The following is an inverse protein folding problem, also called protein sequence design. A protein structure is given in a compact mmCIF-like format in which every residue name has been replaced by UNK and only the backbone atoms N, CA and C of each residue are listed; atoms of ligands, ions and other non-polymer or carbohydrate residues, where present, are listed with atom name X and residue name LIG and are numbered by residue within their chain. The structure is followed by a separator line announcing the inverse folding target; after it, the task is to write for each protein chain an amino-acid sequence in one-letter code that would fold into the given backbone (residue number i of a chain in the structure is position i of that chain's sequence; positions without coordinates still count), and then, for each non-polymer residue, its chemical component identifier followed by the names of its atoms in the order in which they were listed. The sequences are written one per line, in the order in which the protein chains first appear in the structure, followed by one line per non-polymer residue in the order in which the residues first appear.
data_IF_653458286372
#
_entry.id   IF_653458286372
#
_cell.length_a   1.000
_cell.length_b   1.000
_cell.length_c   1.000
_cell.angle_alpha   90.00
_cell.angle_beta   90.00
_cell.angle_gamma   90.00
#
_symmetry.space_group_name_H-M   'P 1'
#
loop_
_entity.id
_entity.type
_entity.pdbx_description
1 polymer ?
#
# COMPACT_ATOMS: atom_id res chain seq x y z
N UNK A 1 4.68 -31.75 17.17
CA UNK A 1 5.99 -30.83 16.58
C UNK A 1 6.58 -30.05 17.20
N UNK A 2 7.86 -30.12 17.44
CA UNK A 2 8.35 -28.72 17.61
C UNK A 2 9.45 -27.99 16.92
N UNK A 3 9.22 -27.54 16.08
CA UNK A 3 10.55 -26.56 15.10
C UNK A 3 11.13 -25.32 15.50
N UNK A 4 12.48 -25.81 15.65
CA UNK A 4 13.07 -24.64 17.01
C UNK A 4 14.78 -24.49 15.92
N UNK A 5 14.86 -25.35 14.65
CA UNK A 5 16.16 -24.56 14.18
C UNK A 5 16.38 -23.75 13.52
N UNK A 6 17.19 -22.84 13.63
CA UNK A 6 17.32 -21.67 12.68
C UNK A 6 17.01 -21.99 11.19
N UNK A 7 16.66 -21.12 10.42
CA UNK A 7 16.06 -21.26 9.27
C UNK A 7 15.62 -22.55 8.67
N UNK A 8 14.58 -23.36 9.81
CA UNK A 8 13.78 -24.73 9.53
C UNK A 8 12.12 -23.70 8.96
N UNK A 9 11.67 -23.94 8.01
CA UNK A 9 11.02 -23.93 7.09
C UNK A 9 9.36 -24.25 8.01
N UNK A 10 8.82 -24.00 7.96
CA UNK A 10 7.13 -24.24 8.33
C UNK A 10 5.90 -23.74 7.49
N UNK A 11 5.27 -24.49 6.86
CA UNK A 11 4.11 -24.05 5.95
C UNK A 11 3.03 -24.29 7.62
N UNK A 12 2.14 -22.83 7.31
CA UNK A 12 1.01 -22.81 8.43
C UNK A 12 -0.72 -23.20 7.74
N UNK A 13 -1.34 -23.38 8.31
CA UNK A 13 -2.55 -23.31 8.10
C UNK A 13 -3.38 -22.32 7.77
N UNK A 14 -2.67 -20.99 7.65
CA UNK A 14 -3.04 -19.93 7.17
C UNK A 14 -2.35 -19.92 5.78
N UNK A 15 -1.58 -20.68 5.85
CA UNK A 15 -0.69 -20.98 3.89
C UNK A 15 0.15 -20.27 4.03
N UNK A 16 0.82 -20.09 4.95
CA UNK A 16 1.81 -18.98 5.16
C UNK A 16 3.12 -19.46 5.34
N UNK A 17 4.40 -19.45 4.85
CA UNK A 17 5.40 -20.16 5.37
C UNK A 17 6.11 -19.23 6.26
N UNK A 18 6.34 -20.03 7.62
CA UNK A 18 7.45 -19.03 8.15
C UNK A 18 8.42 -19.73 8.66
N UNK A 19 9.75 -18.82 8.72
CA UNK A 19 11.09 -19.70 8.78
C UNK A 19 11.90 -19.03 10.06
N UNK A 20 12.09 -20.15 11.11
CA UNK A 20 12.76 -20.05 12.49
C UNK A 20 14.10 -19.14 12.26
N UNK A 21 13.76 -17.81 12.93
CA UNK A 21 14.68 -16.64 13.24
C UNK A 21 14.64 -15.69 12.35
N UNK A 22 13.25 -15.59 11.30
CA UNK A 22 13.30 -14.61 10.89
C UNK A 22 12.60 -13.58 11.57
N UNK A 23 12.33 -12.65 10.89
CA UNK A 23 11.67 -10.80 11.38
C UNK A 23 10.28 -11.15 10.69
N UNK A 24 9.64 -10.58 12.34
CA UNK A 24 8.26 -11.09 11.84
C UNK A 24 7.79 -9.44 12.30
N UNK A 25 6.52 -9.27 12.02
CA UNK A 25 5.61 -7.99 12.99
C UNK A 25 4.14 -8.36 12.97
N UNK A 26 4.33 -7.96 13.84
CA UNK A 26 3.07 -7.93 14.94
C UNK A 26 1.73 -7.58 13.88
N UNK A 27 0.61 -8.45 14.02
CA UNK A 27 -0.77 -7.91 12.78
C UNK A 27 -1.56 -6.85 14.18
N UNK A 28 -3.31 -6.90 13.45
CA UNK A 28 -4.23 -6.24 13.96
C UNK A 28 -5.32 -7.64 14.61
N UNK A 29 -4.56 -8.78 14.09
CA UNK A 29 -5.38 -9.45 14.76
C UNK A 29 -4.67 -9.84 16.03
N UNK A 30 -3.95 -9.35 17.10
CA UNK A 30 -3.01 -9.75 18.48
C UNK A 30 -2.79 -8.55 18.65
N UNK A 31 -2.48 -8.79 20.43
CA UNK A 31 -1.89 -7.69 21.16
C UNK A 31 -1.08 -6.95 20.88
N UNK A 32 -0.18 -7.65 20.56
CA UNK A 32 1.45 -6.81 19.97
C UNK A 32 1.53 -6.49 18.67
N UNK A 33 0.68 -5.96 18.02
CA UNK A 33 0.35 -5.28 16.49
C UNK A 33 1.08 -4.05 16.17
N UNK A 34 2.34 -4.06 15.19
CA UNK A 34 2.77 -3.11 14.67
C UNK A 34 4.12 -3.82 15.66
N UNK A 35 4.45 -4.39 16.06
CA UNK A 35 5.98 -4.34 16.81
C UNK A 35 6.95 -5.23 15.39
N UNK A 36 7.75 -5.40 15.57
CA UNK A 36 8.62 -5.92 15.39
C UNK A 36 9.74 -6.91 15.85
N UNK A 37 9.43 -8.05 15.63
CA UNK A 37 9.87 -9.58 16.56
C UNK A 37 10.54 -10.43 15.68
N UNK A 38 10.42 -11.79 16.24
CA UNK A 38 11.53 -12.61 15.66
C UNK A 38 10.58 -14.03 16.06
N UNK A 39 10.83 -14.77 15.33
CA UNK A 39 10.18 -16.56 15.89
C UNK A 39 11.15 -17.19 16.14
N UNK A 40 11.83 -17.69 17.21
CA UNK A 40 12.65 -19.05 17.50
C UNK A 40 11.87 -20.07 17.59
N UNK A 41 10.76 -20.44 17.61
CA UNK A 41 10.01 -21.97 18.33
C UNK A 41 8.49 -21.56 17.38
N UNK A 42 8.31 -22.52 16.53
CA UNK A 42 6.89 -23.26 16.53
C UNK A 42 6.57 -24.48 16.73
N UNK A 43 5.06 -24.44 17.48
CA UNK A 43 4.89 -26.00 17.92
C UNK A 43 3.64 -26.35 17.25
N UNK A 44 3.43 -27.12 16.59
CA UNK A 44 2.27 -28.11 15.93
C UNK A 44 1.56 -29.22 16.67
N UNK A 45 0.58 -28.93 16.94
CA UNK A 45 -0.41 -30.52 17.06
C UNK A 45 -0.54 -30.16 18.94
N UNK A 46 -1.48 -30.60 19.35
CA UNK A 46 -2.23 -30.39 20.70
C UNK A 46 -0.95 -30.75 21.71
N UNK A 47 -0.40 -31.90 21.34
CA UNK A 47 0.62 -32.40 22.82
C UNK A 47 1.32 -31.93 23.01
N UNK A 48 2.11 -30.97 22.48
CA UNK A 48 3.31 -29.96 22.54
C UNK A 48 2.94 -28.30 22.55
N UNK A 49 1.56 -28.42 22.33
CA UNK A 49 1.13 -26.58 22.72
C UNK A 49 1.30 -26.17 24.09
N UNK A 50 1.32 -25.06 24.36
CA UNK A 50 0.69 -24.61 25.66
C UNK A 50 -0.61 -23.47 25.95
N UNK A 51 -1.08 -23.71 24.82
CA UNK A 51 -2.10 -22.80 24.70
C UNK A 51 -3.43 -23.68 24.13
N UNK A 52 -4.98 -23.47 24.48
CA UNK A 52 -5.71 -24.38 24.38
C UNK A 52 -6.34 -24.04 22.73
N UNK A 53 -5.86 -23.78 22.09
CA UNK A 53 -6.31 -22.88 20.43
C UNK A 53 -6.20 -23.76 19.44
N UNK A 54 -6.35 -24.13 18.58
CA UNK A 54 -6.79 -24.98 17.50
C UNK A 54 -5.61 -25.01 16.36
N UNK A 55 -4.84 -23.58 16.60
CA UNK A 55 -3.61 -23.33 15.57
C UNK A 55 -2.51 -23.93 16.14
N UNK A 56 -1.26 -23.25 15.43
CA UNK A 56 0.03 -23.82 16.24
C UNK A 56 0.81 -22.69 17.08
N UNK A 57 1.46 -22.99 17.97
CA UNK A 57 1.78 -21.71 18.83
C UNK A 57 3.17 -21.36 18.30
N UNK A 58 3.34 -20.11 18.33
CA UNK A 58 3.94 -19.50 18.13
C UNK A 58 4.78 -18.76 19.01
N UNK A 59 6.18 -18.76 19.18
CA UNK A 59 6.93 -18.19 20.45
C UNK A 59 7.82 -17.35 19.72
N UNK A 60 7.97 -15.87 20.40
CA UNK A 60 8.16 -14.70 19.50
C UNK A 60 8.81 -14.06 20.76
N UNK A 61 9.96 -12.77 19.92
CA UNK A 61 10.68 -11.91 20.85
C UNK A 61 10.28 -10.54 20.28
N UNK A 62 9.46 -9.67 20.34
CA UNK A 62 9.41 -8.09 20.00
C UNK A 62 10.33 -7.39 20.20
N UNK A 63 10.81 -6.82 19.60
CA UNK A 63 11.90 -5.31 20.10
C UNK A 63 10.76 -4.09 20.62
N UNK A 64 11.25 -3.62 21.65
CA UNK A 64 10.66 -2.92 22.34
C UNK A 64 10.17 -1.50 21.45
N UNK A 65 9.02 -0.54 21.26
CA UNK A 65 8.90 0.12 20.49
C UNK A 65 9.58 1.43 21.00
N UNK A 66 10.11 2.31 19.84
CA UNK A 66 11.22 3.20 20.17
C UNK A 66 9.84 4.79 20.68
N UNK A 67 8.93 4.45 19.36
CA UNK A 67 8.07 6.20 19.23
C UNK A 67 7.37 6.00 20.39
N UNK A 68 6.98 7.08 20.94
CA UNK A 68 6.17 7.60 22.55
C UNK A 68 5.02 7.23 21.94
N UNK A 69 4.39 7.78 21.02
CA UNK A 69 3.01 7.15 20.27
C UNK A 69 2.89 5.96 20.49
N UNK A 70 3.38 5.20 20.05
CA UNK A 70 3.51 3.54 19.75
C UNK A 70 3.42 3.13 21.36
N UNK A 71 4.55 3.31 22.08
CA UNK A 71 4.95 2.78 23.50
C UNK A 71 3.42 3.57 24.04
N UNK A 72 2.68 4.39 24.03
CA UNK A 72 1.31 4.50 24.87
C UNK A 72 0.23 3.66 24.16
N UNK A 73 0.11 3.84 23.03
CA UNK A 73 -1.03 2.62 22.50
C UNK A 73 -0.77 1.32 23.06
N UNK A 74 0.65 0.78 23.08
CA UNK A 74 0.87 -0.49 23.37
C UNK A 74 0.28 -0.86 25.01
N UNK A 75 0.78 0.31 25.87
CA UNK A 75 0.53 0.35 27.26
C UNK A 75 -1.12 0.72 27.81
N UNK A 76 -1.91 1.38 26.91
CA UNK A 76 -3.05 1.77 26.98
C UNK A 76 -3.48 0.18 26.35
N UNK A 77 -3.53 -0.61 25.51
CA UNK A 77 -4.17 -1.98 25.16
C UNK A 77 -3.85 -2.71 26.25
N UNK A 78 -2.31 -3.00 26.87
CA UNK A 78 -2.61 -4.02 28.05
C UNK A 78 -3.29 -3.44 29.20
N UNK A 79 -3.18 -1.84 29.25
CA UNK A 79 -3.80 -1.49 30.59
C UNK A 79 -4.96 -2.25 30.76
N UNK A 80 -5.64 -1.77 29.30
CA UNK A 80 -7.45 -2.42 29.31
C UNK A 80 -7.59 -4.20 29.46
N UNK A 81 -6.47 -5.18 28.84
CA UNK A 81 -6.70 -6.49 28.94
C UNK A 81 -6.31 -6.88 30.31
N UNK A 82 -5.37 -6.23 30.90
CA UNK A 82 -5.31 -6.78 32.59
C UNK A 82 -6.05 -5.50 33.62
N UNK A 83 -6.66 -4.80 33.46
CA UNK A 83 -7.81 -4.04 33.45
C UNK A 83 -7.14 -3.04 35.11
N UNK A 84 -5.48 -2.62 34.95
CA UNK A 84 -5.01 -2.41 35.65
C UNK A 84 -4.06 -1.10 34.75
N UNK A 85 -3.41 -0.10 35.60
CA UNK A 85 -2.21 0.50 34.31
C UNK A 85 -1.14 -0.32 34.31
N UNK A 86 -0.75 -0.14 33.31
CA UNK A 86 0.39 -0.99 32.63
C UNK A 86 1.76 -0.13 31.84
N UNK A 87 2.82 0.02 32.63
CA UNK A 87 4.10 0.79 31.75
C UNK A 87 4.95 -0.43 30.94
N UNK A 88 5.74 -0.06 29.99
CA UNK A 88 6.56 -0.57 28.51
C UNK A 88 7.38 -2.11 29.70
N UNK A 89 7.59 -1.30 30.84
CA UNK A 89 8.11 -2.55 31.61
C UNK A 89 7.65 -3.34 32.16
N UNK A 90 6.16 -3.27 32.01
CA UNK A 90 5.27 -4.45 32.92
C UNK A 90 4.60 -5.47 31.33
N UNK A 91 4.96 -4.78 30.34
CA UNK A 91 4.97 -5.81 29.40
C UNK A 91 5.67 -6.89 28.93
N UNK A 92 5.64 -8.33 28.92
CA UNK A 92 6.54 -9.07 28.46
C UNK A 92 6.71 -9.05 26.96
N UNK A 93 7.61 -8.73 26.47
CA UNK A 93 9.06 -8.67 25.08
C UNK A 93 9.08 -9.92 24.56
N UNK A 94 9.62 -10.34 25.49
CA UNK A 94 10.25 -11.58 25.23
C UNK A 94 9.28 -13.21 25.50
N UNK A 95 9.93 -14.09 24.65
CA UNK A 95 8.63 -15.14 24.92
C UNK A 95 7.34 -15.30 24.66
N UNK A 96 6.93 -14.43 23.96
CA UNK A 96 5.47 -14.11 23.65
C UNK A 96 4.84 -15.32 22.77
N UNK A 97 3.76 -15.96 23.12
CA UNK A 97 3.03 -16.91 22.46
C UNK A 97 2.07 -16.50 21.55
N UNK A 98 1.65 -16.47 19.99
CA UNK A 98 1.19 -16.32 19.64
C UNK A 98 0.30 -17.36 18.32
N UNK A 99 -1.10 -16.62 18.31
CA UNK A 99 -1.50 -17.76 16.82
C UNK A 99 -0.67 -17.33 15.68
N UNK A 100 -1.01 -18.34 14.26
CA UNK A 100 -0.07 -17.74 13.12
C UNK A 100 -0.59 -16.43 12.55
N UNK A 101 -2.28 -16.20 12.47
CA UNK A 101 -2.52 -15.12 12.06
C UNK A 101 -2.15 -13.59 13.04
N UNK A 102 -1.68 -13.80 14.46
CA UNK A 102 -1.01 -12.51 14.88
C UNK A 102 0.30 -11.91 14.26
N UNK A 103 1.17 -12.85 13.44
CA UNK A 103 2.30 -12.28 12.85
C UNK A 103 2.09 -12.43 11.63
N UNK A 104 3.00 -11.90 10.94
CA UNK A 104 3.44 -11.81 9.41
C UNK A 104 4.99 -11.93 9.28
N UNK A 105 5.10 -12.72 8.34
CA UNK A 105 6.83 -12.46 8.02
C UNK A 105 6.88 -11.17 7.49
N UNK A 106 8.03 -10.43 7.59
CA UNK A 106 8.72 -9.49 6.91
C UNK A 106 8.89 -9.26 5.59
N UNK A 107 9.59 -10.75 4.91
CA UNK A 107 9.83 -11.36 4.08
C UNK A 107 8.21 -11.17 3.26
N UNK A 108 7.49 -11.87 3.74
CA UNK A 108 6.19 -11.78 2.66
C UNK A 108 5.88 -10.32 2.59
N UNK A 109 6.17 -9.89 3.34
CA UNK A 109 5.55 -8.17 3.21
C UNK A 109 6.55 -7.84 1.65
N UNK A 110 7.59 -7.74 1.94
CA UNK A 110 8.66 -7.40 0.93
C UNK A 110 8.18 -8.25 -0.73
N UNK A 111 8.09 -9.53 -0.32
CA UNK A 111 8.00 -10.35 -1.67
C UNK A 111 6.43 -10.24 -2.49
N UNK A 112 5.45 -9.79 -1.88
CA UNK A 112 4.22 -9.57 -2.10
C UNK A 112 4.17 -8.16 -2.87
N UNK A 113 4.85 -7.65 -2.52
CA UNK A 113 5.22 -6.06 -3.18
C UNK A 113 5.35 -6.20 -4.35
N UNK A 114 4.67 -5.72 -5.26
CA UNK A 114 5.13 -5.45 -6.38
C UNK A 114 5.62 -3.82 -7.12
N UNK A 115 5.94 -4.19 -7.45
CA UNK A 115 7.31 -2.88 -7.56
C UNK A 115 6.58 -2.10 -9.09
N UNK A 116 6.48 -0.53 -9.00
CA UNK A 116 5.90 0.53 -10.12
C UNK A 116 6.94 1.21 -9.79
N UNK A 117 7.20 2.16 -11.27
CA UNK A 117 8.06 3.18 -11.64
C UNK A 117 6.90 4.24 -11.42
N UNK A 118 6.97 5.42 -10.59
CA UNK A 118 6.74 6.62 -10.28
C UNK A 118 6.78 7.82 -10.49
N UNK A 119 7.03 8.98 -10.75
CA UNK A 119 7.44 9.97 -11.27
C UNK A 119 7.11 11.21 -10.15
N UNK A 120 8.37 11.41 -8.99
CA UNK A 120 8.47 12.56 -8.05
C UNK A 120 8.81 14.08 -8.58
N UNK A 121 8.24 14.79 -8.91
CA UNK A 121 8.13 16.09 -8.72
C UNK A 121 9.31 17.02 -7.60
N UNK A 122 9.89 17.15 -7.48
CA UNK A 122 10.73 18.27 -6.62
C UNK A 122 11.11 19.06 -6.63
N UNK A 123 10.79 19.96 -5.91
CA UNK A 123 10.95 21.64 -5.88
C UNK A 123 11.81 21.91 -4.68
N UNK A 124 12.98 22.65 -4.76
CA UNK A 124 13.78 23.17 -3.79
C UNK A 124 14.19 24.75 -3.97
N UNK A 125 13.91 25.50 -2.88
CA UNK A 125 14.26 27.00 -3.03
C UNK A 125 15.44 27.63 -1.75
N UNK A 126 15.85 28.65 -1.86
CA UNK A 126 16.18 29.36 -0.79
C UNK A 126 16.50 30.96 -2.01
N UNK A 127 15.31 32.06 -1.19
CA UNK A 127 14.82 33.06 -1.51
C UNK A 127 14.58 33.81 -0.72
N UNK A 128 14.97 35.39 -0.38
CA UNK A 128 14.65 36.68 0.23
C UNK A 128 14.04 35.96 1.99
N UNK A 129 15.47 35.60 2.08
CA UNK A 129 15.30 35.13 3.68
C UNK A 129 14.95 33.59 4.11
N UNK A 130 14.29 33.07 3.27
CA UNK A 130 12.92 31.68 3.32
C UNK A 130 13.74 30.66 2.32
N UNK A 131 13.02 29.70 2.92
CA UNK A 131 13.44 28.31 1.72
C UNK A 131 12.64 27.26 2.00
N UNK A 132 12.38 26.18 1.47
CA UNK A 132 11.29 25.35 1.08
C UNK A 132 12.08 24.46 0.57
N UNK A 133 11.01 23.03 0.19
CA UNK A 133 11.14 22.21 -0.38
C UNK A 133 9.65 21.74 -0.80
N UNK A 134 9.43 21.06 -2.03
CA UNK A 134 7.85 20.73 -2.11
C UNK A 134 8.48 19.40 -3.11
N UNK A 135 7.09 18.27 -2.89
CA UNK A 135 7.38 16.78 -3.42
C UNK A 135 5.51 16.94 -3.84
N UNK A 136 6.09 16.22 -5.54
CA UNK A 136 4.21 15.67 -5.68
C UNK A 136 4.71 14.49 -6.55
N UNK A 137 3.40 13.54 -6.73
CA UNK A 137 3.90 12.41 -6.95
C UNK A 137 3.00 11.61 -8.04
N UNK A 138 3.67 11.67 -9.21
CA UNK A 138 2.63 10.93 -10.38
C UNK A 138 2.58 9.56 -10.56
N UNK A 139 2.09 9.07 -11.06
CA UNK A 139 1.84 7.54 -12.29
C UNK A 139 2.44 7.33 -13.30
N UNK A 140 2.79 8.61 -14.38
CA UNK A 140 2.75 8.76 -15.66
C UNK A 140 3.46 10.04 -15.56
N UNK A 141 5.09 10.23 -16.24
CA UNK A 141 5.66 11.27 -16.66
C UNK A 141 4.97 12.13 -17.43
N UNK A 142 4.18 12.43 -18.10
CA UNK A 142 2.88 13.06 -18.75
C UNK A 142 2.80 14.24 -17.91
N UNK A 143 2.37 13.72 -16.83
CA UNK A 143 1.59 14.50 -15.70
C UNK A 143 2.09 15.57 -14.95
N UNK A 144 3.53 15.04 -14.32
CA UNK A 144 4.67 15.21 -13.98
C UNK A 144 5.41 16.30 -14.57
N UNK A 145 5.25 15.97 -16.18
CA UNK A 145 5.97 17.25 -16.91
C UNK A 145 4.77 18.42 -16.93
N UNK A 146 3.25 18.15 -16.62
CA UNK A 146 2.84 19.27 -17.46
C UNK A 146 2.36 19.81 -15.92
N UNK A 147 2.79 19.00 -15.01
CA UNK A 147 2.98 19.89 -13.73
C UNK A 147 4.48 20.38 -13.04
N UNK A 148 5.36 20.42 -13.99
CA UNK A 148 6.71 20.63 -13.44
C UNK A 148 6.96 21.85 -14.29
N UNK A 149 6.34 22.27 -15.74
CA UNK A 149 5.93 23.09 -16.62
C UNK A 149 5.15 24.14 -16.18
N UNK A 150 4.20 23.88 -15.49
CA UNK A 150 3.14 25.12 -14.86
C UNK A 150 3.73 25.94 -13.69
N UNK A 151 4.47 25.14 -12.34
CA UNK A 151 5.18 25.63 -11.66
C UNK A 151 6.23 26.73 -12.04
N UNK A 152 7.09 25.97 -13.27
CA UNK A 152 8.64 26.44 -13.29
C UNK A 152 7.70 27.90 -14.32
N UNK A 153 6.74 28.06 -14.92
CA UNK A 153 6.56 29.12 -15.87
C UNK A 153 5.63 29.89 -14.88
N UNK A 154 5.23 29.44 -13.28
CA UNK A 154 4.74 30.50 -12.53
C UNK A 154 5.79 31.30 -11.70
N UNK A 155 6.50 30.17 -11.57
CA UNK A 155 8.34 30.92 -10.88
C UNK A 155 8.98 31.88 -11.59
N UNK A 156 8.98 31.70 -12.74
CA UNK A 156 9.94 32.27 -14.08
C UNK A 156 8.62 34.01 -14.17
N UNK A 157 7.89 33.90 -13.71
CA UNK A 157 6.58 34.97 -13.74
C UNK A 157 6.80 35.70 -12.84
N UNK A 158 6.55 35.19 -11.66
CA UNK A 158 5.56 35.56 -10.72
C UNK A 158 7.20 35.22 -9.37
N UNK A 159 8.00 34.76 -9.32
CA UNK A 159 8.77 34.17 -8.52
C UNK A 159 10.19 34.97 -8.20
N UNK A 160 11.13 33.83 -7.90
CA UNK A 160 12.21 34.77 -6.83
C UNK A 160 12.99 34.58 -8.42
N UNK A 161 13.15 33.71 -9.75
CA UNK A 161 14.38 33.95 -10.71
C UNK A 161 13.94 35.34 -11.44
N UNK A 162 12.59 35.70 -11.81
CA UNK A 162 13.37 37.16 -12.19
C UNK A 162 14.45 38.23 -11.56
N UNK A 163 14.49 38.38 -10.21
CA UNK A 163 15.14 39.07 -9.53
C UNK A 163 16.74 38.57 -9.80
N UNK A 164 16.92 37.58 -10.09
CA UNK A 164 18.43 37.19 -10.21
C UNK A 164 18.94 37.18 -11.67
N UNK A 165 17.75 37.24 -12.52
CA UNK A 165 18.24 37.00 -14.09
C UNK A 165 19.37 38.15 -14.88
N UNK A 166 19.44 39.50 -14.31
CA UNK A 166 20.50 40.34 -14.33
C UNK A 166 21.73 40.77 -13.60
N UNK A 167 21.96 39.35 -12.54
CA UNK A 167 23.00 39.50 -12.29
C UNK A 167 24.39 38.67 -12.84
N UNK A 168 25.48 39.09 -12.44
CA UNK A 168 26.70 39.04 -13.72
C UNK A 168 26.84 37.07 -12.83
N UNK A 169 26.89 37.37 -11.55
CA UNK A 169 26.80 35.55 -11.14
C UNK A 169 25.85 34.17 -11.18
N UNK A 170 24.51 35.14 -12.15
CA UNK A 170 23.40 33.68 -12.33
C UNK A 170 23.97 32.84 -13.24
N UNK A 171 23.90 31.54 -12.57
CA UNK A 171 23.70 30.55 -13.12
C UNK A 171 22.80 29.70 -13.42
N UNK A 172 22.20 28.79 -14.94
CA UNK A 172 21.50 28.08 -15.47
C UNK A 172 21.70 27.21 -15.79
N UNK A 173 20.69 26.09 -15.38
CA UNK A 173 21.27 24.50 -15.82
C UNK A 173 20.14 23.77 -15.97
N UNK A 174 19.90 22.91 -17.26
CA UNK A 174 18.35 22.65 -17.98
C UNK A 174 18.41 21.44 -18.37
N UNK A 175 17.55 20.42 -17.97
CA UNK A 175 18.20 19.14 -18.94
C UNK A 175 16.30 19.04 -18.81
N UNK A 176 16.21 17.33 -19.57
CA UNK A 176 14.69 17.16 -20.23
C UNK A 176 13.48 17.09 -18.92
N UNK A 177 13.87 16.79 -17.94
CA UNK A 177 13.57 16.42 -16.49
C UNK A 177 13.70 17.71 -15.72
N UNK A 178 14.71 18.25 -15.60
CA UNK A 178 15.19 19.58 -14.50
C UNK A 178 15.31 21.43 -14.78
N UNK A 179 14.88 21.78 -13.87
CA UNK A 179 15.48 23.38 -14.25
C UNK A 179 16.45 23.66 -12.54
N UNK A 180 17.55 24.10 -13.00
CA UNK A 180 18.01 24.99 -11.79
C UNK A 180 18.61 26.20 -11.91
N UNK A 181 18.02 27.22 -11.35
CA UNK A 181 19.50 28.58 -11.41
C UNK A 181 19.73 28.89 -9.44
N UNK A 182 20.93 29.51 -10.02
CA UNK A 182 21.38 30.30 -8.68
C UNK A 182 22.37 31.46 -8.57
N UNK A 183 23.04 31.97 -7.63
CA UNK A 183 23.79 32.87 -8.04
C UNK A 183 25.24 32.19 -6.86
N UNK A 184 26.32 32.19 -7.92
CA UNK A 184 27.21 32.02 -7.65
C UNK A 184 27.90 32.44 -6.66
N UNK A 185 28.06 31.27 -5.51
CA UNK A 185 28.63 32.07 -4.11
C UNK A 185 27.39 32.44 -3.31
N UNK A 186 26.44 32.06 -3.16
CA UNK A 186 25.26 32.14 -2.69
C UNK A 186 23.78 31.22 -2.78
N UNK A 187 24.85 30.04 -2.90
CA UNK A 187 23.48 28.61 -3.43
C UNK A 187 22.53 28.48 -2.45
N UNK A 188 23.12 28.81 -0.75
CA UNK A 188 22.42 28.46 0.42
C UNK A 188 21.65 29.36 0.77
N UNK A 189 21.54 30.51 0.34
CA UNK A 189 20.59 32.09 0.19
C UNK A 189 19.75 32.13 -1.15
N UNK A 190 20.05 32.18 -2.28
CA UNK A 190 19.56 31.66 -3.66
C UNK A 190 19.82 30.89 -4.52
N UNK A 191 18.59 29.75 -4.84
CA UNK A 191 18.92 28.86 -5.47
C UNK A 191 17.06 28.56 -5.73
N UNK A 192 16.98 27.83 -7.02
CA UNK A 192 15.58 27.53 -7.51
C UNK A 192 16.11 26.32 -7.89
N UNK A 193 15.38 25.14 -7.74
CA UNK A 193 15.51 23.95 -8.44
C UNK A 193 14.15 23.45 -8.71
N UNK A 194 13.87 22.56 -9.70
CA UNK A 194 12.67 21.81 -10.10
C UNK A 194 13.04 20.29 -10.87
N UNK A 195 12.77 19.65 -10.69
CA UNK A 195 12.88 18.01 -11.06
C UNK A 195 11.95 17.10 -11.31
N UNK A 196 12.22 15.88 -11.72
CA UNK A 196 11.28 14.87 -12.21
C UNK A 196 12.05 14.09 -12.21
N UNK A 197 12.28 13.14 -10.64
CA UNK A 197 13.23 11.56 -10.60
C UNK A 197 11.80 10.57 -10.70
N UNK A 198 12.42 9.82 -11.61
CA UNK A 198 11.85 8.01 -11.27
C UNK A 198 12.21 7.54 -9.97
N UNK A 199 11.22 7.15 -9.73
CA UNK A 199 11.50 5.86 -8.16
C UNK A 199 10.66 4.71 -8.35
N UNK A 200 11.46 3.90 -7.99
CA UNK A 200 10.62 2.32 -7.52
C UNK A 200 9.65 3.07 -6.19
N UNK A 201 8.17 2.19 -6.23
CA UNK A 201 7.19 2.33 -5.65
C UNK A 201 7.43 1.00 -5.44
N UNK A 202 7.28 0.56 -3.74
CA UNK A 202 6.47 -0.92 -3.62
C UNK A 202 5.08 -0.42 -2.94
N UNK A 203 4.41 -1.79 -3.67
CA UNK A 203 2.61 -1.70 -3.60
C UNK A 203 2.33 -2.81 -3.10
N UNK A 204 1.76 -2.80 -1.60
CA UNK A 204 0.84 -3.74 -0.89
C UNK A 204 0.02 -4.78 -1.69
N UNK A 205 -0.35 -5.83 -1.55
CA UNK A 205 -2.10 -6.47 -2.49
C UNK A 205 -3.12 -5.62 -2.19
N UNK A 206 -2.99 -5.00 -1.09
CA UNK A 206 -3.79 -4.52 -0.52
C UNK A 206 -4.04 -3.57 -1.03
N UNK A 207 -3.61 -2.27 -1.59
CA UNK A 207 -3.20 -1.21 -2.13
C UNK A 207 -3.60 -1.58 -4.01
N UNK A 208 -3.22 -2.83 -4.29
CA UNK A 208 -3.66 -2.77 -5.83
C UNK A 208 -5.26 -3.58 -5.84
N UNK A 209 -5.55 -4.13 -4.64
CA UNK A 209 -6.90 -4.67 -4.47
C UNK A 209 -7.70 -3.46 -4.52
N UNK A 210 -7.70 -2.60 -3.60
CA UNK A 210 -8.46 -1.30 -3.73
C UNK A 210 -7.83 -0.53 -4.87
N UNK A 211 -7.02 -0.11 -5.80
CA UNK A 211 -7.23 0.47 -7.06
C UNK A 211 -8.09 -0.53 -8.01
N UNK A 212 -7.97 -1.96 -7.92
CA UNK A 212 -8.25 -2.63 -8.81
C UNK A 212 -9.79 -2.83 -8.98
N UNK A 213 -10.24 -3.05 -7.33
CA UNK A 213 -12.33 -2.60 -7.03
C UNK A 213 -12.46 -1.29 -7.68
N UNK A 214 -11.58 -0.34 -7.68
CA UNK A 214 -12.08 1.06 -8.21
C UNK A 214 -12.24 1.48 -9.53
N UNK A 215 -11.51 0.49 -10.16
CA UNK A 215 -11.61 1.01 -11.57
C UNK A 215 -12.55 -0.76 -12.20
N UNK A 216 -12.99 -1.74 -11.60
CA UNK A 216 -13.99 -2.44 -11.42
C UNK A 216 -15.43 -1.52 -11.35
N UNK A 217 -15.33 -1.53 -10.01
CA UNK A 217 -16.74 -0.05 -9.84
C UNK A 217 -16.99 0.92 -11.37
N UNK A 218 -15.95 1.57 -11.72
CA UNK A 218 -15.70 2.72 -12.50
C UNK A 218 -16.78 2.17 -14.10
N UNK A 219 -16.20 0.40 -14.13
CA UNK A 219 -16.54 -0.11 -15.62
C UNK A 219 -17.95 -0.42 -15.68
N UNK A 220 -18.45 -1.04 -14.67
CA UNK A 220 -19.80 -1.50 -14.32
C UNK A 220 -20.65 0.03 -14.40
N UNK A 221 -20.36 1.26 -13.94
CA UNK A 221 -20.81 2.16 -14.04
C UNK A 221 -20.83 2.78 -15.14
N UNK A 222 -19.93 2.60 -15.79
CA UNK A 222 -19.89 2.91 -17.30
C UNK A 222 -20.72 2.02 -18.51
N UNK A 223 -21.23 0.65 -18.00
CA UNK A 223 -22.23 -0.11 -18.48
C UNK A 223 -23.55 -0.07 -18.37
N UNK A 224 -23.71 0.55 -17.02
CA UNK A 224 -24.73 0.40 -16.85
C UNK A 224 -25.50 2.02 -17.44
N UNK A 225 -24.31 2.86 -17.33
CA UNK A 225 -25.06 3.99 -18.11
C UNK A 225 -25.37 3.61 -19.64
N UNK A 226 -24.66 3.09 -19.93
CA UNK A 226 -24.77 2.35 -21.47
C UNK A 226 -26.00 1.84 -21.46
N UNK A 227 -26.56 0.95 -20.81
CA UNK A 227 -27.82 0.74 -20.49
C UNK A 227 -28.90 0.91 -20.26
N UNK A 228 -28.82 2.02 -19.22
CA UNK A 228 -29.87 2.85 -19.15
C UNK A 228 -30.12 3.63 -20.41
N UNK A 229 -29.41 4.73 -21.58
CA UNK A 229 -29.73 4.72 -22.41
C UNK A 229 -30.76 4.02 -23.24
N UNK A 230 -30.69 2.71 -22.94
CA UNK A 230 -31.54 2.07 -24.41
C UNK A 230 -32.70 1.48 -23.70
N UNK A 231 -32.75 1.96 -22.17
CA UNK A 231 -34.08 1.29 -22.04
C UNK A 231 -34.94 2.30 -22.18
N UNK A 232 -36.57 1.85 -22.46
CA UNK A 232 -37.71 2.91 -22.54
C UNK A 232 -38.29 3.90 -21.24
N UNK A 233 -38.36 3.15 -20.16
CA UNK A 233 -38.18 3.48 -18.89
C UNK A 233 -37.31 4.76 -18.52
N UNK A 234 -36.72 5.16 -19.10
CA UNK A 234 -36.12 6.37 -18.80
C UNK A 234 -37.05 7.97 -19.47
N UNK A 235 -37.54 7.34 -20.46
CA UNK A 235 -38.20 8.23 -20.93
C UNK A 235 -39.64 8.82 -19.78
N UNK A 236 -39.73 8.22 -19.02
CA UNK A 236 -40.81 8.59 -17.86
C UNK A 236 -39.93 9.21 -16.61
N UNK A 237 -38.65 9.21 -16.83
CA UNK A 237 -37.78 10.53 -15.87
C UNK A 237 -37.86 11.54 -16.37
N UNK A 238 -37.71 12.59 -15.34
CA UNK A 238 -37.27 14.22 -15.78
C UNK A 238 -35.63 14.12 -15.60
N UNK A 239 -35.61 15.49 -16.57
CA UNK A 239 -33.85 15.76 -16.48
C UNK A 239 -33.40 15.53 -15.40
N UNK A 240 -33.64 15.86 -14.11
CA UNK A 240 -33.11 15.74 -12.92
C UNK A 240 -33.17 14.31 -12.47
N UNK A 241 -34.16 13.68 -12.64
CA UNK A 241 -34.04 12.54 -11.99
C UNK A 241 -32.88 11.89 -13.00
N UNK A 242 -33.29 11.67 -14.07
CA UNK A 242 -31.95 10.79 -15.23
C UNK A 242 -30.73 11.47 -14.44
N UNK A 243 -30.19 12.82 -14.39
CA UNK A 243 -29.18 13.35 -14.05
C UNK A 243 -28.73 12.20 -12.61
N UNK A 244 -29.59 12.51 -11.60
CA UNK A 244 -29.24 12.12 -10.62
C UNK A 244 -28.84 10.41 -10.26
N UNK A 245 -29.78 9.41 -11.23
CA UNK A 245 -29.33 8.40 -11.93
C UNK A 245 -28.43 7.79 -12.05
N UNK A 246 -27.80 8.72 -12.97
CA UNK A 246 -26.00 8.65 -13.84
C UNK A 246 -25.33 9.25 -13.03
N UNK A 247 -25.40 9.77 -11.70
CA UNK A 247 -24.56 10.19 -10.62
C UNK A 247 -24.59 9.41 -9.56
N UNK A 248 -26.10 8.39 -9.75
CA UNK A 248 -25.37 7.51 -8.67
C UNK A 248 -24.60 6.14 -8.66
N UNK A 249 -23.42 6.42 -7.96
CA UNK A 249 -22.04 5.27 -7.60
C UNK A 249 -22.51 4.31 -6.77
N UNK A 250 -23.66 4.65 -5.95
CA UNK A 250 -24.22 3.36 -5.08
C UNK A 250 -24.36 2.07 -6.11
N UNK A 251 -24.73 1.85 -7.11
CA UNK A 251 -25.11 1.74 -8.23
C UNK A 251 -24.19 0.14 -8.61
N UNK A 252 -22.96 0.33 -8.56
CA UNK A 252 -21.68 -0.42 -8.50
C UNK A 252 -21.70 -1.79 -6.82
N UNK A 253 -22.40 -1.26 -6.16
CA UNK A 253 -22.22 -2.08 -5.07
C UNK A 253 -23.56 -3.25 -5.32
N UNK A 254 -24.63 -2.35 -5.73
CA UNK A 254 -26.17 -2.98 -5.87
C UNK A 254 -25.75 -4.20 -7.20
N UNK A 255 -24.60 -3.72 -8.06
CA UNK A 255 -24.36 -4.92 -9.15
C UNK A 255 -23.40 -5.76 -9.06
N UNK A 256 -22.51 -5.91 -8.13
CA UNK A 256 -21.64 -6.51 -7.27
C UNK A 256 -22.28 -7.42 -6.34
N UNK A 257 -23.92 -7.27 -5.57
CA UNK A 257 -24.20 -7.92 -4.96
C UNK A 257 -24.94 -8.64 -5.93
N UNK A 258 -25.64 -8.66 -6.53
CA UNK A 258 -26.13 -9.31 -7.79
C UNK A 258 -25.64 -10.24 -8.22
N UNK A 259 -24.50 -10.10 -8.79
CA UNK A 259 -23.13 -10.75 -9.26
C UNK A 259 -22.59 -11.95 -8.25
N UNK A 260 -22.71 -11.03 -7.09
CA UNK A 260 -22.07 -12.10 -6.26
C UNK A 260 -23.34 -13.34 -5.64
N UNK A 261 -24.45 -13.08 -6.19
CA UNK A 261 -25.74 -14.05 -5.79
C UNK A 261 -25.83 -14.39 -6.87
N UNK A 262 -25.37 -14.65 -8.17
CA UNK A 262 -25.70 -15.43 -9.34
C UNK A 262 -25.08 -16.48 -9.54
N UNK A 263 -25.09 -17.87 -8.82
CA UNK A 263 -24.72 -19.24 -9.18
C UNK A 263 -24.63 -19.87 -10.35
N UNK A 264 -25.73 -19.08 -11.45
CA UNK A 264 -25.28 -19.61 -12.72
C UNK A 264 -24.40 -18.89 -13.11
N UNK A 265 -23.78 -17.67 -12.91
CA UNK A 265 -22.86 -16.94 -13.44
C UNK A 265 -21.19 -17.81 -12.92
N UNK A 266 -21.35 -17.96 -11.54
CA UNK A 266 -20.32 -18.82 -11.24
C UNK A 266 -19.85 -19.96 -11.59
N UNK A 267 -21.42 -20.61 -11.59
CA UNK A 267 -21.17 -21.94 -12.00
C UNK A 267 -20.29 -22.47 -13.60
N UNK A 268 -20.55 -21.35 -14.53
CA UNK A 268 -20.36 -20.89 -15.76
C UNK A 268 -18.24 -20.20 -15.48
N UNK A 269 -18.43 -19.91 -14.72
CA UNK A 269 -16.30 -19.25 -14.68
C UNK A 269 -16.00 -20.33 -14.25
N UNK A 270 -16.30 -20.72 -13.03
CA UNK A 270 -15.71 -21.92 -12.69
C UNK A 270 -15.34 -23.47 -13.56
N UNK A 271 -16.24 -23.34 -14.43
CA UNK A 271 -16.19 -24.23 -15.49
C UNK A 271 -15.74 -23.90 -16.68
N UNK A 272 -14.90 -22.86 -16.95
CA UNK A 272 -14.54 -22.56 -17.50
C UNK A 272 -12.93 -22.54 -17.34
N UNK A 273 -12.49 -21.81 -15.64
CA UNK A 273 -11.43 -22.16 -15.23
C UNK A 273 -10.94 -23.84 -15.06
N UNK A 274 -11.87 -24.47 -14.98
CA UNK A 274 -11.58 -26.14 -14.82
C UNK A 274 -11.31 -26.71 -16.36
N UNK A 275 -11.85 -26.21 -17.33
CA UNK A 275 -11.48 -26.62 -18.50
C UNK A 275 -9.99 -26.53 -18.87
N UNK A 276 -10.14 -24.79 -18.61
CA UNK A 276 -8.44 -24.69 -18.74
C UNK A 276 -7.85 -24.57 -18.24
N UNK A 277 -7.79 -25.39 -16.88
CA UNK A 277 -6.96 -26.02 -16.34
C UNK A 277 -6.62 -27.56 -16.76
N UNK A 278 -7.33 -27.92 -16.92
CA UNK A 278 -7.27 -29.64 -17.68
C UNK A 278 -6.25 -29.47 -18.84
N UNK A 279 -6.64 -29.04 -19.72
CA UNK A 279 -5.79 -28.73 -20.92
C UNK A 279 -4.58 -27.97 -20.85
N UNK A 280 -4.28 -26.87 -19.62
CA UNK A 280 -2.79 -26.96 -19.16
C UNK A 280 -1.52 -27.72 -18.43
N UNK A 281 -2.20 -28.45 -17.70
CA UNK A 281 -2.18 -29.66 -16.90
C UNK A 281 -1.49 -30.79 -18.29
N UNK A 282 -2.30 -30.76 -19.18
CA UNK A 282 -1.34 -31.86 -19.65
C UNK A 282 -0.31 -31.30 -20.60
N UNK A 283 0.08 -30.23 -21.02
CA UNK A 283 0.87 -30.05 -21.86
C UNK A 283 2.69 -30.14 -20.80
N UNK A 284 2.04 -30.19 -19.47
CA UNK A 284 3.22 -30.54 -19.01
C UNK A 284 3.73 -32.15 -18.10
N UNK A 285 2.07 -32.84 -18.50
CA UNK A 285 2.34 -34.13 -18.39
C UNK A 285 3.12 -35.17 -20.08
N UNK A 286 2.96 -34.35 -20.89
CA UNK A 286 3.41 -35.12 -22.10
C UNK A 286 4.78 -34.93 -22.67
N UNK A 287 5.37 -34.52 -21.65
CA UNK A 287 6.51 -33.92 -21.64
C UNK A 287 7.94 -35.47 -21.14
N UNK A 288 7.48 -36.27 -22.11
CA UNK A 288 8.23 -37.82 -22.09
C UNK A 288 8.49 -38.16 -23.36
#
# INVERSE_FOLDING_TARGET
MIINKQGEKCLCSNGVEYIIGEEVIGTENGDYEGLIGRIYEIRIGEADKETDNDTSDFYCTFEPPILEPDIRKLEERFSQIYGSPKSLNDICLDSVILAPDMVKPVSSIEDEAKECNVYVLEEDWAANDDYGHDVDIFTDLNSAKISMLKQLKKEMKDGCIPDWKDDDDYIEETDENSFECYIDGYYSERHYSISIVEKPMKMSERFMAEISESMISQDMLSQFRTQVLKLKETELLSDAEYEQLLKDNSVAEVIKDKISGDDDFWDAYDSIISEVAREEVVKYTEKE
#
